data_IF_794657943445
#
_entry.id   IF_794657943445
#
_cell.length_a   1.000
_cell.length_b   1.000
_cell.length_c   1.000
_cell.angle_alpha   90.00
_cell.angle_beta   90.00
_cell.angle_gamma   90.00
#
_symmetry.space_group_name_H-M   'P 1'
#
loop_
_entity.id
_entity.type
_entity.pdbx_description
1 polymer ?
#
# COMPACT_ATOMS: atom_id res chain seq x y z
N UNK A 1 -28.86 16.04 -23.51
CA UNK A 1 -27.33 15.63 -23.09
C UNK A 1 -27.15 14.92 -24.63
N UNK A 2 -25.81 15.46 -25.62
CA UNK A 2 -25.25 14.19 -26.29
C UNK A 2 -25.37 12.86 -26.18
N UNK A 3 -25.41 12.58 -26.95
CA UNK A 3 -25.84 10.15 -26.62
C UNK A 3 -24.34 10.19 -27.34
N UNK A 4 -23.77 9.85 -26.31
CA UNK A 4 -22.20 9.16 -26.70
C UNK A 4 -22.38 7.74 -26.73
N UNK A 5 -21.47 7.21 -28.14
CA UNK A 5 -21.77 6.20 -28.93
C UNK A 5 -20.92 5.05 -28.00
N UNK A 6 -20.31 5.36 -26.95
CA UNK A 6 -19.25 4.60 -26.17
C UNK A 6 -19.62 4.86 -24.57
N UNK A 7 -19.51 5.87 -24.33
CA UNK A 7 -19.54 6.69 -23.03
C UNK A 7 -21.22 6.27 -22.52
N UNK A 8 -21.15 5.98 -21.21
CA UNK A 8 -22.41 5.42 -20.46
C UNK A 8 -23.38 4.23 -21.06
N UNK A 9 -22.66 3.68 -21.99
CA UNK A 9 -23.46 1.99 -22.63
C UNK A 9 -22.56 1.21 -21.90
N UNK A 10 -23.69 -0.10 -21.77
CA UNK A 10 -22.83 -1.42 -21.42
C UNK A 10 -22.59 -1.67 -22.22
N UNK A 11 -21.20 -2.01 -22.48
CA UNK A 11 -20.40 -2.71 -23.20
C UNK A 11 -19.75 -3.91 -22.55
N UNK A 12 -19.39 -5.06 -23.74
CA UNK A 12 -18.99 -6.37 -23.11
C UNK A 12 -17.41 -6.34 -23.00
N UNK A 13 -16.80 -7.00 -21.89
CA UNK A 13 -15.19 -6.93 -21.60
C UNK A 13 -14.90 -7.66 -23.11
N UNK A 14 -13.98 -6.77 -23.82
CA UNK A 14 -13.28 -7.43 -25.15
C UNK A 14 -12.81 -8.70 -24.93
N UNK A 15 -11.69 -9.07 -23.45
CA UNK A 15 -11.14 -10.20 -23.24
C UNK A 15 -11.69 -11.07 -22.34
N UNK A 16 -13.02 -10.82 -22.28
CA UNK A 16 -14.40 -11.69 -20.90
C UNK A 16 -14.60 -13.06 -21.96
N UNK A 17 -14.62 -13.43 -23.06
CA UNK A 17 -14.27 -14.48 -23.20
C UNK A 17 -13.31 -15.75 -22.90
N UNK A 18 -12.53 -14.90 -23.26
CA UNK A 18 -11.09 -15.54 -23.26
C UNK A 18 -11.47 -16.08 -21.49
N UNK A 19 -11.22 -15.14 -20.50
CA UNK A 19 -11.50 -15.35 -19.45
C UNK A 19 -12.52 -16.79 -18.48
N UNK A 20 -14.05 -16.48 -19.17
CA UNK A 20 -15.21 -17.39 -19.22
C UNK A 20 -14.56 -18.64 -19.67
N UNK A 21 -13.86 -19.05 -20.87
CA UNK A 21 -13.45 -20.21 -21.54
C UNK A 21 -11.69 -20.88 -20.92
N UNK A 22 -11.25 -20.19 -19.94
CA UNK A 22 -10.23 -20.45 -19.46
C UNK A 22 -8.68 -20.67 -20.27
N UNK A 23 -9.24 -19.77 -21.51
CA UNK A 23 -7.82 -19.73 -22.31
C UNK A 23 -7.32 -18.46 -21.89
N UNK A 24 -7.23 -17.89 -20.71
CA UNK A 24 -6.50 -16.54 -20.13
C UNK A 24 -5.16 -17.44 -19.72
N UNK A 25 -4.14 -16.62 -20.38
CA UNK A 25 -2.83 -17.12 -19.48
C UNK A 25 -2.25 -15.99 -18.76
N UNK A 26 -1.87 -16.30 -17.82
CA UNK A 26 -1.21 -15.74 -16.76
C UNK A 26 0.19 -15.93 -16.43
N UNK A 27 0.80 -15.30 -16.04
CA UNK A 27 2.68 -15.44 -15.72
C UNK A 27 2.92 -16.87 -15.50
N UNK A 28 2.53 -17.65 -14.48
CA UNK A 28 2.58 -18.63 -13.69
C UNK A 28 2.36 -19.53 -15.06
N UNK A 29 1.54 -19.59 -16.07
CA UNK A 29 0.91 -20.43 -17.07
C UNK A 29 2.18 -20.63 -18.15
N UNK A 30 3.48 -19.69 -18.13
CA UNK A 30 4.00 -19.53 -19.23
C UNK A 30 5.67 -20.95 -18.58
N UNK A 31 5.63 -21.03 -19.77
CA UNK A 31 6.82 -22.00 -19.62
C UNK A 31 7.76 -21.77 -20.82
N UNK A 32 9.47 -21.40 -20.60
CA UNK A 32 10.33 -21.54 -21.05
C UNK A 32 11.39 -22.58 -21.15
N UNK A 33 11.57 -22.47 -22.64
CA UNK A 33 12.78 -23.97 -22.72
C UNK A 33 13.83 -23.12 -21.83
N UNK A 34 14.60 -24.48 -20.69
CA UNK A 34 16.04 -24.28 -19.74
C UNK A 34 14.78 -23.40 -18.55
N UNK A 35 14.11 -23.12 -18.30
CA UNK A 35 13.40 -22.57 -17.58
C UNK A 35 14.30 -23.25 -16.20
N UNK A 36 14.76 -22.31 -15.40
CA UNK A 36 14.77 -22.53 -13.74
C UNK A 36 14.14 -21.89 -12.84
N UNK A 37 14.03 -22.80 -11.66
CA UNK A 37 13.20 -22.37 -9.96
C UNK A 37 13.86 -21.78 -9.39
N UNK A 38 13.22 -20.74 -8.95
CA UNK A 38 13.93 -20.04 -7.23
C UNK A 38 13.17 -20.23 -6.47
N UNK A 39 14.21 -20.33 -5.41
CA UNK A 39 13.42 -20.47 -3.73
C UNK A 39 14.61 -19.42 -3.08
N UNK A 40 13.98 -18.92 -1.93
CA UNK A 40 14.60 -18.06 -1.46
C UNK A 40 14.72 -18.38 0.46
N UNK A 41 16.16 -18.39 1.18
CA UNK A 41 16.08 -18.43 2.17
C UNK A 41 15.81 -16.96 2.97
N UNK A 42 14.77 -17.06 4.49
CA UNK A 42 14.07 -15.74 4.58
C UNK A 42 13.99 -15.61 6.13
N UNK A 43 14.44 -14.61 6.59
CA UNK A 43 14.53 -14.43 7.80
C UNK A 43 13.31 -15.31 9.21
N UNK A 44 13.78 -15.84 9.67
CA UNK A 44 13.04 -16.29 10.69
C UNK A 44 12.31 -15.41 11.96
N UNK A 45 12.74 -14.37 12.02
CA UNK A 45 12.83 -13.32 13.14
C UNK A 45 12.61 -11.75 12.20
N UNK A 46 12.05 -11.44 13.77
CA UNK A 46 11.43 -9.65 13.13
C UNK A 46 12.95 -8.66 12.94
N UNK A 47 13.50 -9.26 13.80
CA UNK A 47 14.92 -8.12 13.98
C UNK A 47 16.14 -8.75 14.02
N UNK A 48 17.41 -8.80 13.52
CA UNK A 48 18.82 -9.21 13.57
C UNK A 48 19.48 -8.61 12.56
N UNK A 49 20.90 -8.33 13.11
CA UNK A 49 21.98 -8.35 12.70
C UNK A 49 22.35 -10.36 12.07
N UNK A 50 23.14 -9.84 10.57
CA UNK A 50 23.49 -11.02 10.03
C UNK A 50 24.48 -10.99 10.26
N UNK A 51 25.58 -11.81 11.51
CA UNK A 51 27.14 -12.33 11.51
C UNK A 51 27.63 -13.05 10.60
N UNK A 52 26.87 -13.75 9.60
CA UNK A 52 27.44 -15.27 8.59
C UNK A 52 26.61 -15.70 7.25
N UNK A 53 26.64 -15.90 6.67
CA UNK A 53 26.24 -16.53 5.64
C UNK A 53 26.52 -17.56 4.87
N UNK A 54 26.79 -18.72 4.55
CA UNK A 54 27.41 -19.78 3.86
C UNK A 54 26.69 -20.31 3.51
N UNK A 55 27.05 -20.20 1.98
CA UNK A 55 26.00 -21.21 0.79
C UNK A 55 26.85 -22.08 0.22
N UNK A 56 27.80 -22.60 0.77
CA UNK A 56 28.92 -23.63 0.28
C UNK A 56 28.33 -24.70 -0.07
N UNK A 57 27.56 -25.55 0.98
CA UNK A 57 26.74 -26.62 0.94
C UNK A 57 25.19 -26.45 -0.56
N UNK A 58 24.81 -25.16 -0.32
CA UNK A 58 23.83 -25.17 -0.91
C UNK A 58 24.29 -25.11 -3.02
N UNK A 59 25.72 -24.05 -3.25
CA UNK A 59 26.06 -24.43 -4.64
C UNK A 59 26.61 -25.47 -4.83
N UNK A 60 26.85 -26.28 -3.96
CA UNK A 60 27.97 -27.61 -4.52
C UNK A 60 26.13 -28.65 -4.49
N UNK A 61 25.36 -28.39 -4.51
CA UNK A 61 24.06 -29.67 -4.46
C UNK A 61 24.10 -29.89 -6.22
N UNK A 62 24.11 -31.04 -6.95
CA UNK A 62 23.38 -30.91 -8.39
C UNK A 62 22.20 -30.62 -8.51
N UNK A 63 22.13 -30.02 -9.71
CA UNK A 63 21.10 -29.16 -10.32
C UNK A 63 20.82 -27.96 -9.94
N UNK A 64 21.96 -27.35 -8.41
CA UNK A 64 21.88 -26.10 -8.70
C UNK A 64 22.84 -25.20 -9.24
N UNK A 65 21.96 -24.11 -10.43
CA UNK A 65 22.48 -23.17 -11.27
C UNK A 65 23.21 -21.65 -10.70
N UNK A 66 22.72 -21.47 -9.66
CA UNK A 66 23.52 -20.21 -9.04
C UNK A 66 22.75 -19.88 -7.83
N UNK A 67 23.23 -19.73 -6.94
CA UNK A 67 22.99 -18.82 -5.75
C UNK A 67 23.75 -17.50 -5.51
N UNK A 68 22.62 -16.61 -5.30
CA UNK A 68 23.32 -15.07 -5.01
C UNK A 68 22.34 -14.67 -3.05
N UNK A 69 23.58 -13.58 -2.85
CA UNK A 69 23.65 -12.88 -1.75
C UNK A 69 23.52 -11.39 -2.30
N UNK A 70 23.11 -10.57 -1.33
CA UNK A 70 23.23 -8.94 -1.77
C UNK A 70 24.73 -8.82 -2.38
N UNK A 71 25.58 -9.68 -2.14
CA UNK A 71 27.29 -9.13 -3.36
C UNK A 71 27.47 -9.35 -4.47
N UNK A 72 26.48 -10.37 -5.06
CA UNK A 72 26.05 -10.76 -6.13
C UNK A 72 24.95 -9.53 -6.54
N UNK A 73 24.18 -8.84 -6.09
CA UNK A 73 23.31 -7.62 -6.50
C UNK A 73 24.48 -6.51 -6.91
N UNK A 74 24.00 -6.05 -8.35
CA UNK A 74 24.72 -4.94 -8.90
C UNK A 74 24.56 -3.47 -7.95
N UNK A 75 23.27 -2.97 -7.58
CA UNK A 75 23.15 -2.05 -6.75
C UNK A 75 21.87 -2.94 -6.04
N UNK A 76 22.58 -3.11 -4.79
CA UNK A 76 21.27 -3.82 -3.47
C UNK A 76 20.41 -2.57 -2.71
N UNK A 77 19.55 -1.97 -3.53
CA UNK A 77 18.48 -0.76 -3.14
C UNK A 77 17.81 -0.38 -4.32
N UNK A 78 16.03 -0.32 -3.58
CA UNK A 78 15.18 0.14 -4.50
C UNK A 78 14.09 0.87 -4.05
N UNK A 79 13.03 0.66 -4.20
CA UNK A 79 12.40 2.04 -3.49
C UNK A 79 12.12 3.31 -3.73
N UNK A 80 11.58 4.45 -3.65
CA UNK A 80 11.59 5.98 -3.87
C UNK A 80 12.65 6.69 -3.14
N UNK A 81 12.86 6.00 -2.21
CA UNK A 81 13.99 6.76 -1.17
C UNK A 81 15.19 5.82 -0.98
N UNK A 82 15.31 4.54 -2.11
CA UNK A 82 16.06 3.52 -1.71
C UNK A 82 16.93 2.92 -0.85
N UNK A 83 16.07 2.69 0.09
CA UNK A 83 15.71 1.89 1.64
C UNK A 83 16.10 0.71 1.69
N UNK A 84 15.78 -0.08 0.45
CA UNK A 84 15.19 -1.15 0.49
C UNK A 84 16.10 -1.92 0.08
N UNK A 85 16.80 -2.69 0.62
CA UNK A 85 17.93 -3.95 -0.09
C UNK A 85 17.05 -4.92 -0.82
N UNK A 86 17.68 -5.25 -2.04
CA UNK A 86 16.95 -6.68 -2.93
C UNK A 86 17.18 -7.83 -1.86
N UNK A 87 18.37 -7.75 -1.34
CA UNK A 87 18.60 -8.99 -0.80
C UNK A 87 19.09 -8.53 0.82
N UNK A 88 18.66 -8.66 1.70
CA UNK A 88 19.44 -8.32 3.06
C UNK A 88 20.25 -8.52 2.93
N UNK A 89 21.37 -7.45 3.69
CA UNK A 89 22.98 -7.16 4.04
C UNK A 89 23.47 -7.55 4.83
N UNK A 90 22.96 -6.26 6.13
CA UNK A 90 23.86 -6.49 7.37
C UNK A 90 23.09 -6.68 8.49
N UNK A 91 21.49 -6.42 8.23
CA UNK A 91 20.15 -6.83 9.06
C UNK A 91 19.22 -7.16 8.67
N UNK A 92 18.07 -7.97 9.00
CA UNK A 92 17.19 -8.15 8.42
C UNK A 92 16.17 -7.19 9.71
N UNK A 93 14.99 -6.38 8.84
CA UNK A 93 14.20 -5.45 9.44
C UNK A 93 12.74 -5.88 9.87
N UNK A 94 12.52 -7.66 8.98
CA UNK A 94 10.60 -8.19 9.43
C UNK A 94 11.03 -9.73 8.93
N UNK A 95 9.81 -10.48 9.53
CA UNK A 95 9.99 -11.77 9.37
C UNK A 95 9.70 -12.16 8.21
N UNK A 96 10.25 -12.69 7.18
CA UNK A 96 10.48 -13.23 5.72
C UNK A 96 11.12 -12.62 4.60
N UNK A 97 12.15 -11.38 5.46
CA UNK A 97 13.02 -10.98 4.28
C UNK A 97 13.98 -11.77 3.75
N UNK A 98 14.10 -11.66 2.72
CA UNK A 98 14.67 -12.46 2.04
C UNK A 98 16.98 -12.06 2.43
N UNK A 99 17.09 -12.78 2.22
CA UNK A 99 19.00 -13.14 2.38
C UNK A 99 19.05 -13.88 1.59
N UNK A 100 19.19 -15.14 1.16
CA UNK A 100 19.89 -15.66 0.20
C UNK A 100 18.63 -16.16 -1.16
N UNK A 101 18.64 -15.94 -2.41
CA UNK A 101 18.40 -16.88 -3.67
C UNK A 101 18.83 -17.48 -4.15
N UNK A 102 18.34 -18.88 -4.69
CA UNK A 102 18.47 -20.16 -5.52
C UNK A 102 18.25 -20.41 -6.54
N UNK A 103 18.13 -20.05 -7.86
CA UNK A 103 17.93 -20.71 -9.00
C UNK A 103 18.49 -22.46 -9.01
N UNK A 104 17.74 -23.05 -9.48
CA UNK A 104 18.21 -24.96 -9.62
C UNK A 104 17.16 -25.01 -10.36
N UNK A 105 17.42 -26.54 -11.38
CA UNK A 105 17.13 -27.06 -12.54
C UNK A 105 15.59 -27.47 -12.43
N UNK A 106 14.95 -27.40 -10.97
CA UNK A 106 13.72 -27.80 -10.33
C UNK A 106 13.18 -27.19 -9.16
N UNK A 107 12.33 -27.59 -9.03
CA UNK A 107 11.63 -26.51 -7.66
C UNK A 107 12.11 -27.53 -6.21
N UNK A 108 12.25 -28.98 -6.58
CA UNK A 108 12.18 -29.83 -4.96
C UNK A 108 14.21 -29.60 -4.81
N UNK A 109 15.05 -29.28 -5.92
CA UNK A 109 16.12 -29.03 -5.77
C UNK A 109 16.38 -27.81 -5.04
N UNK A 110 15.77 -26.50 -5.79
CA UNK A 110 15.80 -25.28 -4.84
C UNK A 110 15.09 -25.08 -3.86
N UNK A 111 13.92 -25.72 -3.30
CA UNK A 111 13.77 -26.04 -1.92
C UNK A 111 14.61 -26.98 -0.84
N UNK A 112 15.56 -27.59 -1.65
CA UNK A 112 16.54 -28.33 -0.58
C UNK A 112 17.67 -27.61 -0.46
N UNK A 113 18.46 -26.98 -1.80
CA UNK A 113 19.21 -26.29 -1.41
C UNK A 113 19.25 -24.84 -0.41
N UNK A 114 17.91 -24.33 -0.73
CA UNK A 114 17.65 -23.44 0.55
C UNK A 114 17.85 -23.92 2.45
N UNK A 115 17.17 -25.23 2.35
CA UNK A 115 17.56 -25.60 3.72
C UNK A 115 18.88 -25.83 3.91
N UNK A 116 20.26 -26.03 3.02
CA UNK A 116 21.59 -26.22 3.35
C UNK A 116 21.97 -24.61 3.65
N UNK A 117 21.69 -23.82 3.28
CA UNK A 117 22.30 -22.78 3.52
C UNK A 117 22.06 -22.43 5.25
N UNK A 118 23.51 -21.80 5.75
CA UNK A 118 23.36 -21.31 7.40
C UNK A 118 23.35 -20.02 7.35
N UNK A 119 22.62 -19.49 7.78
CA UNK A 119 22.39 -18.20 8.49
C UNK A 119 23.21 -18.10 9.90
N UNK A 120 23.89 -17.20 10.16
CA UNK A 120 23.70 -16.73 11.48
C UNK A 120 23.12 -15.61 12.00
N UNK A 121 21.94 -15.19 12.86
CA UNK A 121 21.30 -14.50 12.98
C UNK A 121 21.98 -13.94 14.41
N UNK A 122 22.15 -12.73 14.89
CA UNK A 122 22.24 -11.80 16.34
C UNK A 122 20.80 -11.46 16.39
N UNK A 123 20.15 -12.04 16.91
CA UNK A 123 18.52 -11.25 17.19
C UNK A 123 18.48 -10.43 17.86
N UNK A 124 17.95 -8.85 17.84
CA UNK A 124 17.56 -7.85 18.16
C UNK A 124 16.50 -8.01 18.82
N UNK A 125 15.52 -6.68 19.66
CA UNK A 125 14.46 -6.26 20.27
C UNK A 125 13.93 -5.89 19.44
N UNK A 126 12.82 -6.48 18.67
CA UNK A 126 12.05 -5.39 17.67
C UNK A 126 11.26 -4.51 18.24
N UNK A 127 11.33 -3.30 17.46
CA UNK A 127 9.97 -2.14 17.42
C UNK A 127 8.72 -2.97 16.91
N UNK A 128 7.63 -3.27 17.50
CA UNK A 128 6.37 -3.80 16.56
C UNK A 128 4.79 -2.27 17.13
N UNK A 129 5.20 -1.80 17.48
CA UNK A 129 4.29 -0.47 18.12
C UNK A 129 5.02 0.88 17.63
N UNK A 130 3.73 1.39 16.55
CA UNK A 130 4.36 2.12 15.93
C UNK A 130 3.90 3.79 16.88
N UNK A 131 3.27 3.53 17.75
CA UNK A 131 3.31 4.47 19.16
C UNK A 131 4.10 4.68 19.81
N UNK A 132 4.79 3.53 19.87
CA UNK A 132 6.41 3.76 21.24
C UNK A 132 7.29 3.89 19.98
N UNK A 133 7.26 3.48 19.14
CA UNK A 133 8.07 4.08 17.82
C UNK A 133 8.25 5.68 17.88
N UNK A 134 7.24 6.36 18.35
CA UNK A 134 7.42 8.14 18.41
C UNK A 134 7.96 8.56 19.59
N UNK A 135 8.37 7.88 20.71
CA UNK A 135 8.87 7.96 21.82
C UNK A 135 10.14 8.53 21.28
N UNK A 136 10.77 9.58 22.32
CA UNK A 136 12.51 9.86 21.82
C UNK A 136 13.24 8.57 21.74
N UNK A 137 13.37 7.57 23.14
CA UNK A 137 14.00 6.82 23.52
C UNK A 137 13.80 5.27 22.93
N UNK A 138 13.29 5.03 21.73
CA UNK A 138 12.39 4.30 21.31
C UNK A 138 13.55 3.27 20.29
N UNK A 139 13.56 2.26 19.83
CA UNK A 139 14.34 1.27 19.17
C UNK A 139 14.30 1.79 17.89
N UNK A 140 15.86 2.37 17.24
CA UNK A 140 15.36 2.91 15.95
C UNK A 140 15.34 1.25 15.21
N UNK A 141 14.87 1.63 14.03
CA UNK A 141 14.58 0.54 12.66
C UNK A 141 15.09 0.76 11.76
N UNK A 142 15.54 2.27 11.29
CA UNK A 142 16.04 2.91 10.48
C UNK A 142 17.55 3.57 11.24
N UNK A 143 18.74 3.71 10.31
CA UNK A 143 19.61 4.35 11.00
C UNK A 143 19.57 5.93 11.11
N UNK A 144 18.30 6.48 10.30
CA UNK A 144 17.92 7.53 9.80
C UNK A 144 16.41 7.64 10.94
N UNK A 145 16.27 7.14 11.91
CA UNK A 145 15.20 7.15 12.80
C UNK A 145 14.02 6.64 12.24
N UNK A 146 12.95 6.37 13.21
CA UNK A 146 11.66 5.86 12.93
C UNK A 146 10.82 6.73 11.88
N UNK A 147 10.81 7.89 12.10
CA UNK A 147 9.81 8.85 11.33
C UNK A 147 9.79 8.42 9.63
N UNK A 148 9.07 8.65 8.71
CA UNK A 148 9.07 8.46 7.29
C UNK A 148 8.33 9.90 6.98
N UNK A 149 9.66 10.71 6.24
CA UNK A 149 9.10 12.01 5.96
C UNK A 149 8.36 12.88 5.18
N UNK A 150 8.16 13.50 4.93
CA UNK A 150 7.13 14.61 3.62
C UNK A 150 7.44 15.29 3.16
N UNK A 151 8.71 15.17 2.71
CA UNK A 151 9.81 16.62 2.21
C UNK A 151 10.86 16.62 3.56
N UNK A 152 10.77 17.48 4.20
CA UNK A 152 11.86 18.11 5.13
C UNK A 152 10.76 17.74 6.66
N UNK A 153 9.49 17.25 6.66
CA UNK A 153 9.07 17.30 7.65
C UNK A 153 8.58 15.71 8.42
N UNK A 154 8.64 15.58 9.53
CA UNK A 154 7.86 14.09 10.27
C UNK A 154 6.84 14.10 10.17
N UNK A 155 6.33 14.67 9.98
CA UNK A 155 4.05 14.80 9.70
C UNK A 155 4.13 15.36 8.47
N UNK A 156 2.80 15.14 8.12
CA UNK A 156 2.31 15.69 6.70
C UNK A 156 0.97 16.17 7.76
N UNK A 157 0.91 17.81 7.07
CA UNK A 157 -0.21 18.84 7.88
C UNK A 157 -0.85 19.19 6.93
N UNK A 158 -2.74 19.11 7.26
CA UNK A 158 -3.41 19.77 6.86
C UNK A 158 -3.82 21.11 8.02
N UNK A 159 -4.26 21.88 7.14
CA UNK A 159 -4.21 23.67 7.62
C UNK A 159 -5.73 24.14 7.20
N UNK A 160 -6.87 24.18 8.06
CA UNK A 160 -8.23 25.07 7.19
C UNK A 160 -8.21 25.65 8.37
N UNK A 161 -8.50 27.08 8.25
CA UNK A 161 -9.41 28.09 9.52
C UNK A 161 -8.65 28.02 10.68
N UNK A 162 -9.19 28.20 11.56
CA UNK A 162 -8.98 28.36 12.71
C UNK A 162 -9.62 27.06 13.49
N UNK A 163 -9.15 26.19 14.46
CA UNK A 163 -9.59 25.22 15.07
C UNK A 163 -9.36 25.20 16.17
N UNK A 164 -8.81 26.36 16.76
CA UNK A 164 -8.88 26.61 18.53
C UNK A 164 -10.37 27.72 18.96
N UNK A 165 -9.71 28.75 17.92
CA UNK A 165 -10.82 29.59 18.03
C UNK A 165 -12.59 28.81 17.55
N UNK A 166 -12.59 27.70 17.23
CA UNK A 166 -13.78 27.24 16.01
C UNK A 166 -13.94 26.35 17.59
N UNK A 167 -13.18 25.77 18.07
CA UNK A 167 -13.56 24.61 19.69
C UNK A 167 -14.15 25.59 20.55
N UNK A 168 -13.65 26.62 20.37
CA UNK A 168 -13.90 27.94 21.97
C UNK A 168 -15.23 28.08 21.64
N UNK A 169 -16.01 27.84 20.23
CA UNK A 169 -17.74 28.22 20.37
C UNK A 169 -18.36 26.98 19.81
N UNK A 170 -17.72 25.89 19.77
CA UNK A 170 -18.84 24.29 19.59
C UNK A 170 -19.67 24.49 20.86
N UNK A 171 -20.87 23.90 20.61
CA UNK A 171 -21.87 23.43 21.76
C UNK A 171 -21.26 22.25 22.44
N UNK A 172 -20.71 21.14 21.64
CA UNK A 172 -20.36 19.76 21.92
C UNK A 172 -18.73 19.91 21.22
N UNK A 173 -17.99 19.24 22.50
CA UNK A 173 -16.69 18.83 21.93
C UNK A 173 -16.37 17.14 21.81
N UNK A 174 -16.34 16.58 20.70
CA UNK A 174 -16.59 15.11 20.77
C UNK A 174 -15.08 14.25 20.39
N UNK A 175 -14.63 13.25 21.11
CA UNK A 175 -13.32 13.20 21.34
C UNK A 175 -13.35 11.69 21.03
N UNK A 176 -12.92 10.63 19.84
CA UNK A 176 -12.90 9.80 19.80
C UNK A 176 -11.48 8.75 19.07
N UNK A 177 -11.09 7.38 19.44
CA UNK A 177 -10.12 6.48 19.02
C UNK A 177 -10.42 5.48 18.53
N UNK A 178 -9.75 5.58 17.18
CA UNK A 178 -9.92 4.54 16.04
C UNK A 178 -8.92 4.03 15.58
N UNK A 179 -9.10 2.60 15.47
CA UNK A 179 -7.98 1.72 15.14
C UNK A 179 -8.20 0.90 14.26
N UNK A 180 -7.65 1.11 13.02
CA UNK A 180 -7.26 -0.66 12.15
C UNK A 180 -6.34 -1.36 12.06
N UNK A 181 -6.54 -2.19 12.57
CA UNK A 181 -5.90 -3.56 11.71
C UNK A 181 -4.89 -3.90 10.81
N UNK A 182 -3.33 -3.88 10.45
CA UNK A 182 -2.93 -4.51 9.26
C UNK A 182 -3.91 -5.48 8.38
N UNK A 183 -3.79 -5.50 7.25
CA UNK A 183 -4.47 -6.34 5.95
C UNK A 183 -3.57 -6.59 4.77
N UNK A 184 -3.80 -8.20 4.85
CA UNK A 184 -2.77 -8.76 3.66
C UNK A 184 -4.32 -8.46 2.41
N UNK A 185 -3.50 -8.60 1.30
CA UNK A 185 -4.41 -8.28 -0.23
C UNK A 185 -5.10 -9.84 -0.28
N UNK A 186 -4.42 -10.23 -0.48
CA UNK A 186 -4.94 -12.08 -0.71
C UNK A 186 -5.50 -12.09 -2.22
N UNK A 187 -4.46 -11.62 -3.38
CA UNK A 187 -5.17 -12.06 -4.29
C UNK A 187 -5.02 -13.54 -4.46
N UNK A 188 -5.76 -13.78 -5.26
CA UNK A 188 -5.79 -15.43 -5.74
C UNK A 188 -4.89 -15.78 -6.36
N UNK A 189 -4.36 -15.24 -7.29
CA UNK A 189 -2.96 -15.58 -7.98
C UNK A 189 -2.07 -14.76 -7.04
N UNK A 190 -0.50 -15.33 -6.45
CA UNK A 190 0.07 -15.22 -5.47
C UNK A 190 1.21 -14.67 -6.61
N UNK A 191 2.44 -14.17 -5.90
CA UNK A 191 3.14 -13.11 -6.62
C UNK A 191 4.32 -13.85 -7.53
N UNK A 192 4.65 -13.88 -9.19
CA UNK A 192 4.97 -14.45 -9.71
C UNK A 192 5.54 -13.79 -10.70
N UNK A 193 7.17 -13.78 -10.66
CA UNK A 193 7.96 -13.44 -11.74
C UNK A 193 8.58 -14.23 -12.87
N UNK A 194 8.79 -13.54 -14.11
CA UNK A 194 9.98 -14.71 -14.79
C UNK A 194 10.87 -13.48 -15.69
N UNK A 195 12.24 -13.44 -15.23
CA UNK A 195 13.40 -13.03 -15.77
C UNK A 195 14.02 -13.95 -17.30
N UNK A 196 14.82 -13.23 -17.82
CA UNK A 196 15.90 -13.64 -18.95
C UNK A 196 16.80 -12.91 -19.24
N UNK A 197 17.74 -12.57 -19.04
CA UNK A 197 18.50 -11.96 -19.47
C UNK A 197 19.32 -12.32 -21.16
N UNK A 198 19.25 -12.29 -21.91
CA UNK A 198 19.60 -12.13 -23.26
C UNK A 198 21.21 -12.35 -23.53
N UNK A 199 21.88 -13.00 -24.55
CA UNK A 199 23.39 -13.36 -25.49
C UNK A 199 23.63 -11.57 -25.46
N UNK A 200 23.13 -10.51 -25.53
CA UNK A 200 22.83 -9.11 -26.27
C UNK A 200 22.58 -8.10 -25.20
N UNK A 201 22.70 -9.17 -23.58
CA UNK A 201 22.87 -8.11 -22.49
C UNK A 201 21.13 -7.53 -21.94
N UNK A 202 20.03 -7.77 -22.98
CA UNK A 202 18.65 -7.16 -22.41
C UNK A 202 18.13 -7.97 -21.32
N UNK A 203 17.63 -7.64 -20.66
CA UNK A 203 17.13 -8.45 -19.72
C UNK A 203 15.35 -8.28 -20.03
N UNK A 204 14.81 -9.22 -20.22
CA UNK A 204 13.38 -9.78 -20.57
C UNK A 204 13.02 -10.21 -19.56
N UNK A 205 11.89 -9.25 -18.79
CA UNK A 205 10.77 -9.55 -17.54
C UNK A 205 8.86 -9.93 -17.76
N UNK A 206 8.95 -11.24 -18.01
CA UNK A 206 7.50 -11.11 -18.02
C UNK A 206 7.16 -11.41 -16.44
N UNK A 207 5.98 -10.19 -16.25
CA UNK A 207 5.88 -9.61 -15.01
C UNK A 207 4.36 -9.32 -14.74
N UNK A 208 3.11 -9.78 -13.59
CA UNK A 208 2.49 -9.47 -13.10
C UNK A 208 1.87 -8.22 -12.41
N UNK A 209 2.99 -7.29 -12.79
CA UNK A 209 3.10 -5.63 -11.68
C UNK A 209 1.72 -5.45 -12.43
N UNK A 210 0.95 -4.22 -11.81
CA UNK A 210 0.05 -2.92 -11.52
C UNK A 210 0.87 -2.11 -12.29
N UNK A 211 2.12 -2.17 -11.72
CA UNK A 211 2.73 -0.80 -12.13
C UNK A 211 4.22 -1.25 -13.08
N UNK A 212 4.17 -1.63 -13.90
CA UNK A 212 5.37 -1.78 -15.30
C UNK A 212 6.19 -0.67 -15.28
N UNK A 213 5.97 0.95 -15.45
CA UNK A 213 7.08 1.74 -15.08
C UNK A 213 7.46 1.95 -14.03
N UNK A 214 7.22 1.85 -12.67
CA UNK A 214 7.81 1.78 -11.63
C UNK A 214 8.88 0.81 -11.75
N UNK A 215 8.45 -0.81 -11.60
CA UNK A 215 9.67 -1.53 -11.94
C UNK A 215 10.74 -1.49 -12.79
N UNK A 216 10.25 -0.93 -14.41
CA UNK A 216 11.55 -0.59 -15.03
C UNK A 216 11.86 0.22 -14.55
N UNK A 217 11.58 1.51 -13.91
CA UNK A 217 12.07 2.85 -13.24
C UNK A 217 13.65 1.75 -11.97
N UNK A 218 12.90 0.88 -11.50
CA UNK A 218 13.86 0.19 -10.36
C UNK A 218 14.58 -0.99 -10.79
N UNK A 219 14.52 -1.87 -11.70
CA UNK A 219 14.91 -2.97 -12.19
C UNK A 219 16.05 -2.19 -12.85
N UNK A 220 16.28 -1.20 -14.04
CA UNK A 220 17.59 -0.39 -14.43
C UNK A 220 18.08 -0.45 -13.58
N UNK A 221 18.45 0.55 -12.58
CA UNK A 221 19.59 0.79 -11.45
C UNK A 221 20.35 -0.08 -11.19
N UNK A 222 19.15 -1.06 -10.57
CA UNK A 222 19.59 -2.60 -9.59
C UNK A 222 20.39 -3.45 -10.47
N UNK A 223 20.71 -3.48 -11.54
CA UNK A 223 20.92 -4.22 -12.85
C UNK A 223 22.17 -3.53 -13.48
N UNK A 224 22.30 -2.22 -12.97
CA UNK A 224 23.57 -1.12 -13.60
C UNK A 224 23.09 -1.27 -15.35
N UNK A 225 22.14 -1.12 -15.69
CA UNK A 225 21.49 -1.07 -17.40
C UNK A 225 20.78 0.15 -17.49
N UNK A 226 20.51 0.83 -18.92
CA UNK A 226 20.56 1.66 -19.69
C UNK A 226 18.67 1.27 -19.35
N UNK A 227 17.54 1.71 -19.17
CA UNK A 227 15.81 1.56 -18.76
C UNK A 227 16.02 0.76 -20.62
N UNK A 228 16.42 1.39 -21.68
CA UNK A 228 16.25 0.73 -22.92
C UNK A 228 16.37 -0.92 -23.07
N UNK A 229 17.96 -1.68 -22.07
CA UNK A 229 17.78 -2.82 -21.85
C UNK A 229 16.95 -3.53 -21.30
N UNK A 230 15.74 -2.78 -20.30
CA UNK A 230 15.21 -3.71 -19.71
C UNK A 230 13.88 -3.87 -20.25
N UNK A 231 13.30 -4.79 -20.49
CA UNK A 231 12.07 -5.10 -21.73
C UNK A 231 11.05 -5.78 -20.51
N UNK A 232 9.68 -5.15 -20.25
CA UNK A 232 8.82 -5.59 -19.17
C UNK A 232 7.97 -5.72 -19.85
N UNK A 233 7.27 -7.18 -19.92
CA UNK A 233 6.22 -7.74 -20.34
C UNK A 233 5.14 -8.00 -19.58
N UNK A 234 4.23 -7.01 -19.59
CA UNK A 234 3.00 -7.23 -18.69
C UNK A 234 1.97 -8.52 -19.39
N UNK A 235 1.47 -9.00 -18.03
CA UNK A 235 0.72 -10.08 -18.32
C UNK A 235 -0.81 -9.75 -17.52
N UNK A 236 -1.89 -10.81 -17.93
CA UNK A 236 -2.92 -10.51 -17.29
C UNK A 236 -2.62 -10.97 -15.88
N UNK A 237 -3.25 -10.04 -14.66
CA UNK A 237 -3.47 -9.61 -13.58
C UNK A 237 -4.58 -10.80 -12.66
N UNK A 238 -4.13 -11.81 -11.89
CA UNK A 238 -5.09 -12.39 -11.65
C UNK A 238 -5.60 -12.32 -9.74
N UNK A 239 -5.78 -10.69 -9.65
CA UNK A 239 -5.70 -9.59 -8.32
C UNK A 239 -4.40 -9.50 -8.05
N UNK A 240 -4.95 -8.12 -7.24
CA UNK A 240 -3.50 -7.45 -7.04
C UNK A 240 -3.83 -6.39 -6.36
N UNK A 241 -4.73 -5.85 -6.48
CA UNK A 241 -5.40 -4.73 -5.10
C UNK A 241 -4.27 -3.73 -4.49
N UNK A 242 -3.18 -3.50 -5.13
CA UNK A 242 -1.93 -2.93 -4.66
C UNK A 242 -0.74 -3.84 -4.42
N UNK A 243 -1.07 -4.99 -4.14
CA UNK A 243 0.46 -5.56 -3.70
C UNK A 243 1.31 -5.92 -5.01
N UNK A 244 0.91 -6.05 -6.36
CA UNK A 244 1.59 -6.23 -7.40
C UNK A 244 2.07 -5.14 -7.99
N UNK A 245 1.93 -3.83 -7.20
CA UNK A 245 2.78 -2.64 -7.27
C UNK A 245 4.37 -2.83 -7.09
N UNK A 246 5.01 -3.30 -6.38
CA UNK A 246 5.73 -3.96 -5.77
C UNK A 246 6.37 -4.99 -6.27
N UNK A 247 7.63 -4.89 -7.01
CA UNK A 247 8.35 -5.33 -7.93
C UNK A 247 9.38 -7.35 -7.31
N UNK A 248 8.40 -7.43 -6.17
CA UNK A 248 8.62 -8.96 -5.52
C UNK A 248 9.93 -9.50 -6.24
N UNK A 249 8.78 -10.67 -6.78
CA UNK A 249 9.73 -11.86 -7.91
C UNK A 249 10.64 -11.44 -8.66
N UNK A 250 10.29 -9.89 -9.28
CA UNK A 250 10.93 -9.58 -10.53
C UNK A 250 12.27 -9.20 -10.26
N UNK A 251 12.34 -8.67 -9.35
CA UNK A 251 14.09 -7.86 -8.87
C UNK A 251 14.78 -9.47 -8.84
N UNK A 252 14.00 -10.61 -7.87
CA UNK A 252 15.24 -11.67 -8.04
C UNK A 252 15.12 -12.23 -9.04
N UNK A 253 14.31 -12.59 -9.59
CA UNK A 253 14.75 -13.08 -10.95
C UNK A 253 15.10 -12.34 -12.18
N UNK A 254 15.16 -10.91 -12.32
CA UNK A 254 16.26 -10.56 -12.77
C UNK A 254 17.52 -10.63 -12.46
N UNK A 255 18.18 -10.43 -11.20
CA UNK A 255 19.07 -10.19 -10.65
C UNK A 255 19.77 -11.96 -11.19
N UNK A 256 18.83 -13.05 -10.51
CA UNK A 256 19.80 -14.54 -11.23
C UNK A 256 19.79 -13.96 -12.86
N UNK A 257 18.67 -14.00 -13.18
CA UNK A 257 19.16 -14.20 -14.73
C UNK A 257 20.17 -13.31 -15.36
N UNK A 258 21.22 -13.06 -14.97
CA UNK A 258 22.47 -12.33 -15.21
C UNK A 258 23.57 -13.49 -14.96
N UNK A 259 23.13 -14.34 -14.30
CA UNK A 259 24.05 -15.83 -14.09
C UNK A 259 23.68 -16.87 -14.18
N UNK A 260 22.64 -16.83 -15.36
CA UNK A 260 22.22 -18.00 -15.92
C UNK A 260 22.10 -18.80 -17.16
N UNK A 261 23.36 -17.85 -17.99
CA UNK A 261 23.81 -18.20 -19.11
C UNK A 261 22.77 -18.22 -20.11
N UNK A 262 21.90 -17.35 -19.97
CA UNK A 262 20.79 -16.82 -21.00
C UNK A 262 19.24 -17.92 -20.95
N UNK A 263 19.32 -18.60 -19.52
CA UNK A 263 18.13 -19.48 -18.97
C UNK A 263 17.68 -18.89 -17.99
N UNK A 264 15.94 -18.99 -18.67
CA UNK A 264 15.00 -18.08 -17.70
C UNK A 264 14.73 -18.39 -16.29
N UNK A 265 14.87 -17.93 -15.48
CA UNK A 265 14.32 -17.48 -14.25
C UNK A 265 13.29 -17.69 -13.73
N UNK A 266 12.53 -18.41 -13.29
CA UNK A 266 10.78 -18.50 -12.55
C UNK A 266 10.63 -18.50 -11.30
N UNK A 267 10.05 -17.26 -10.51
CA UNK A 267 9.51 -17.46 -9.06
C UNK A 267 7.93 -17.22 -8.67
N UNK A 268 7.55 -18.43 -8.34
CA UNK A 268 5.99 -18.59 -7.64
C UNK A 268 6.44 -18.54 -6.23
N UNK A 269 5.47 -17.34 -5.85
CA UNK A 269 4.99 -17.66 -4.39
C UNK A 269 4.49 -18.78 -3.89
N UNK A 270 4.48 -19.06 -2.80
CA UNK A 270 3.20 -20.07 -2.05
C UNK A 270 2.60 -18.68 -1.10
N UNK A 271 1.29 -19.38 -1.04
CA UNK A 271 0.41 -18.58 0.02
C UNK A 271 1.10 -18.28 1.03
N UNK A 272 1.60 -18.80 1.87
CA UNK A 272 3.00 -18.79 2.72
C UNK A 272 3.48 -17.27 3.29
N UNK A 273 4.70 -17.39 1.62
CA UNK A 273 5.88 -16.53 1.05
C UNK A 273 4.48 -15.14 0.79
N UNK A 274 3.59 -15.40 0.02
CA UNK A 274 2.60 -14.27 -0.23
C UNK A 274 2.14 -13.33 1.44
N UNK A 275 1.86 -14.36 2.60
CA UNK A 275 1.62 -13.48 3.68
C UNK A 275 2.54 -13.02 4.63
N UNK A 276 4.31 -13.79 4.40
CA UNK A 276 4.87 -13.07 5.00
C UNK A 276 6.07 -11.90 4.33
N UNK A 277 5.97 -12.14 2.74
CA UNK A 277 7.25 -11.06 2.22
C UNK A 277 6.40 -10.02 1.72
N UNK A 278 5.41 -9.95 1.45
CA UNK A 278 4.61 -9.48 0.46
C UNK A 278 4.16 -7.85 0.93
N UNK A 279 4.60 -6.63 0.44
CA UNK A 279 3.72 -5.53 1.02
C UNK A 279 2.19 -6.20 1.21
N UNK A 280 2.36 -4.94 2.41
CA UNK A 280 0.30 -4.93 3.04
C UNK A 280 -0.20 -3.58 3.20
N UNK A 281 -1.38 -3.57 3.89
CA UNK A 281 -1.99 -2.32 4.48
C UNK A 281 -1.09 -2.19 6.03
N UNK A 282 -0.60 -1.16 6.18
CA UNK A 282 -0.69 -0.70 7.48
C UNK A 282 -1.57 -0.47 8.21
N UNK A 283 -1.30 -1.14 9.96
CA UNK A 283 -2.53 -0.58 10.54
C UNK A 283 -2.29 0.76 11.16
N UNK A 284 -3.40 1.39 11.35
CA UNK A 284 -3.10 3.10 11.93
C UNK A 284 -3.86 2.92 12.88
N UNK A 285 -3.51 4.18 13.93
CA UNK A 285 -4.21 4.70 14.77
C UNK A 285 -4.74 5.86 14.44
N UNK A 286 -5.74 6.41 15.19
CA UNK A 286 -6.58 8.02 14.58
C UNK A 286 -7.64 8.36 16.11
N UNK A 287 -6.45 9.41 16.16
CA UNK A 287 -7.08 10.22 17.35
C UNK A 287 -8.06 11.21 16.74
N UNK A 288 -8.83 11.57 16.84
CA UNK A 288 -10.64 12.27 16.58
C UNK A 288 -10.95 13.07 17.34
N UNK A 289 -10.98 14.55 17.02
CA UNK A 289 -12.03 15.74 17.99
C UNK A 289 -12.27 16.48 17.65
N UNK A 290 -14.06 16.57 17.34
CA UNK A 290 -14.65 17.35 16.78
C UNK A 290 -15.51 18.20 17.52
N UNK A 291 -15.69 19.63 17.07
CA UNK A 291 -16.35 20.57 17.37
C UNK A 291 -18.07 20.98 16.55
N UNK A 292 -18.76 20.93 17.59
CA UNK A 292 -20.25 20.57 16.87
C UNK A 292 -21.26 21.55 17.37
N UNK A 293 -22.20 22.05 16.89
CA UNK A 293 -22.87 22.97 17.08
C UNK A 293 -24.65 22.34 17.19
N UNK A 294 -25.38 22.82 18.47
CA UNK A 294 -26.19 22.17 18.65
C UNK A 294 -27.35 21.77 17.42
N UNK A 295 -27.22 22.65 16.17
CA UNK A 295 -28.16 22.64 14.67
C UNK A 295 -27.02 21.26 14.11
N UNK A 296 -26.36 20.88 14.75
CA UNK A 296 -25.51 19.38 13.73
C UNK A 296 -24.44 19.92 12.80
N UNK A 297 -24.12 21.29 12.70
CA UNK A 297 -23.02 21.52 11.99
C UNK A 297 -21.71 21.44 12.65
N UNK A 298 -20.87 20.97 12.10
CA UNK A 298 -19.55 20.13 12.11
C UNK A 298 -18.80 21.54 12.16
N UNK A 299 -18.72 22.28 13.13
CA UNK A 299 -17.76 23.61 13.27
C UNK A 299 -16.03 23.82 13.21
N UNK A 300 -15.53 22.33 13.52
CA UNK A 300 -13.72 22.26 13.66
C UNK A 300 -13.41 20.63 13.89
N UNK A 301 -13.15 20.15 12.98
CA UNK A 301 -12.03 18.46 13.12
C UNK A 301 -10.68 19.02 13.28
N UNK A 302 -9.98 17.97 14.64
CA UNK A 302 -8.70 17.96 14.82
C UNK A 302 -8.54 16.47 14.86
N UNK A 303 -7.42 15.94 13.64
CA UNK A 303 -7.04 14.08 13.63
C UNK A 303 -5.43 14.32 13.87
N UNK A 304 -5.47 13.40 14.88
CA UNK A 304 -3.78 12.63 14.82
C UNK A 304 -3.71 11.21 14.24
N UNK A 305 -2.90 11.43 13.18
CA UNK A 305 -2.99 9.41 13.16
C UNK A 305 -1.87 9.28 12.72
N UNK A 306 -1.41 8.33 13.60
CA UNK A 306 -0.19 7.19 13.64
C UNK A 306 -0.15 5.91 12.48
N UNK A 307 0.50 5.83 11.58
CA UNK A 307 0.77 4.61 10.12
C UNK A 307 1.55 3.86 10.94
N UNK A 308 1.51 2.63 11.19
CA UNK A 308 2.16 1.74 11.01
C UNK A 308 2.80 1.53 9.05
N UNK A 309 4.45 1.93 9.25
CA UNK A 309 4.99 1.80 8.17
C UNK A 309 5.97 0.47 7.52
N UNK A 310 5.73 -0.43 8.89
CA UNK A 310 7.34 -1.96 8.32
C UNK A 310 8.11 -1.19 8.35
N UNK A 311 9.26 -2.39 7.99
CA UNK A 311 11.10 -2.04 7.83
C UNK A 311 11.41 -1.09 7.22
N UNK A 312 10.68 -0.41 5.82
CA UNK A 312 10.96 0.06 4.32
C UNK A 312 9.90 0.66 4.56
N UNK A 313 10.78 2.00 3.46
CA UNK A 313 9.52 3.59 3.03
C UNK A 313 8.81 3.19 2.11
N UNK A 314 9.30 2.29 0.65
CA UNK A 314 8.45 2.14 -0.05
C UNK A 314 7.32 3.22 -0.26
N UNK A 315 5.80 3.30 -0.39
CA UNK A 315 4.91 4.41 -0.61
C UNK A 315 4.53 4.82 0.41
N UNK A 316 4.81 4.44 1.79
CA UNK A 316 4.49 5.40 3.07
C UNK A 316 3.80 6.25 3.11
N UNK A 317 5.16 7.67 2.68
CA UNK A 317 4.55 8.74 2.30
C UNK A 317 3.65 9.16 1.65
N UNK A 318 3.86 8.43 0.88
CA UNK A 318 2.07 9.00 -0.37
C UNK A 318 1.19 8.32 0.37
N UNK A 319 0.72 7.03 0.76
CA UNK A 319 -0.30 6.97 1.14
C UNK A 319 -0.59 7.49 3.02
N UNK A 320 0.44 8.21 3.75
CA UNK A 320 0.09 8.89 4.68
C UNK A 320 -0.34 10.23 4.47
N UNK A 321 -0.43 11.07 3.07
CA UNK A 321 -0.22 12.28 2.74
C UNK A 321 -1.69 12.02 2.27
N UNK A 322 -2.45 10.92 1.41
CA UNK A 322 -3.65 10.50 0.95
C UNK A 322 -4.29 10.25 1.82
N UNK A 323 -4.18 9.46 3.30
CA UNK A 323 -5.27 9.77 3.99
C UNK A 323 -5.11 10.91 4.35
N UNK A 324 -4.17 11.93 5.45
CA UNK A 324 -3.95 13.04 5.89
C UNK A 324 -5.34 13.95 4.77
N UNK A 325 -5.19 13.93 3.51
CA UNK A 325 -6.27 14.44 2.59
C UNK A 325 -7.94 14.12 2.88
N UNK A 326 -8.29 12.82 2.88
CA UNK A 326 -9.75 12.25 3.20
C UNK A 326 -9.88 12.19 4.72
N UNK A 327 -9.60 12.57 5.60
CA UNK A 327 -10.32 12.22 7.28
C UNK A 327 -11.07 13.33 7.00
N UNK A 328 -10.93 14.39 6.73
CA UNK A 328 -12.72 15.16 6.33
C UNK A 328 -13.46 14.71 6.15
N UNK A 329 -13.23 13.39 5.26
CA UNK A 329 -14.68 13.07 4.30
C UNK A 329 -15.46 14.04 3.87
N UNK A 330 -16.30 13.92 2.69
CA UNK A 330 -17.07 14.79 1.87
C UNK A 330 -17.81 16.14 2.49
N UNK A 331 -17.67 15.95 4.11
CA UNK A 331 -18.20 16.72 4.44
C UNK A 331 -17.62 18.71 4.83
N UNK A 332 -18.37 19.35 4.69
CA UNK A 332 -17.93 21.26 4.67
C UNK A 332 -17.36 21.51 6.07
N UNK A 333 -15.72 21.25 6.45
CA UNK A 333 -15.69 21.71 7.67
C UNK A 333 -15.07 23.01 7.48
N UNK A 334 -15.71 24.04 7.81
CA UNK A 334 -14.63 25.16 7.81
C UNK A 334 -13.19 25.48 8.23
N UNK A 335 -13.10 24.35 9.74
CA UNK A 335 -11.75 24.27 10.27
C UNK A 335 -11.24 23.04 10.51
N UNK A 336 -10.20 22.94 10.42
CA UNK A 336 -9.55 21.43 9.41
C UNK A 336 -7.86 21.20 10.03
N UNK A 337 -7.86 20.29 11.19
CA UNK A 337 -6.08 20.75 11.56
C UNK A 337 -6.14 18.85 11.44
N UNK A 338 -4.79 18.49 10.61
CA UNK A 338 -4.48 17.12 9.94
C UNK A 338 -3.41 16.64 10.77
N UNK A 339 -2.60 16.08 11.56
CA UNK A 339 -1.50 15.69 11.89
C UNK A 339 -1.15 14.36 11.19
N UNK A 340 -0.31 13.60 9.79
CA UNK A 340 -0.19 12.06 10.17
C UNK A 340 0.83 12.16 10.37
N UNK A 341 1.17 10.75 10.75
CA UNK A 341 2.57 10.65 10.73
C UNK A 341 2.66 9.07 10.45
N UNK A 342 4.02 8.57 10.24
CA UNK A 342 4.52 7.14 9.47
C UNK A 342 5.59 7.00 9.85
N UNK A 343 5.62 5.81 10.90
CA UNK A 343 6.67 5.28 11.92
C UNK A 343 7.28 3.61 11.71
N UNK A 344 8.39 3.57 11.50
CA UNK A 344 8.85 2.51 10.55
C UNK A 344 9.04 1.56 12.19
N UNK A 345 8.80 -0.24 11.65
CA UNK A 345 8.34 -1.10 12.73
C UNK A 345 9.03 -2.21 12.18
N UNK A 346 9.61 -3.56 13.04
CA UNK A 346 10.49 -4.56 12.60
C UNK A 346 9.19 -5.39 11.80
N UNK A 347 8.08 -5.06 10.84
CA UNK A 347 7.24 -5.62 10.51
C UNK A 347 7.26 -5.55 8.88
N UNK A 348 7.00 -6.73 8.18
CA UNK A 348 7.21 -6.37 6.66
C UNK A 348 6.59 -5.18 6.33
N UNK A 349 6.97 -4.69 5.08
CA UNK A 349 7.00 -3.66 4.48
C UNK A 349 5.18 -2.82 4.29
N UNK A 350 4.75 -1.67 4.42
CA UNK A 350 3.74 -1.33 4.14
C UNK A 350 3.72 -0.44 2.71
N UNK A 351 2.67 -0.82 1.95
CA UNK A 351 2.74 -0.31 0.91
C UNK A 351 1.33 -0.04 0.71
N UNK A 352 1.83 0.11 -1.10
CA UNK A 352 -0.33 0.86 -1.76
C UNK A 352 -1.17 -0.73 -1.42
N UNK A 353 -2.59 -0.52 -0.87
CA UNK A 353 -3.45 -1.04 -0.97
C UNK A 353 -4.84 -0.68 -1.37
N UNK A 354 -5.79 -1.23 -1.77
CA UNK A 354 -7.47 -0.49 -2.22
C UNK A 354 -7.79 0.83 -1.38
N UNK A 355 -7.47 1.88 -1.84
CA UNK A 355 -8.01 2.88 -1.16
C UNK A 355 -6.39 4.14 -0.61
N UNK A 356 -5.60 3.34 -0.82
CA UNK A 356 -4.28 3.91 -0.43
C UNK A 356 -4.61 5.08 0.86
N UNK A 357 -4.91 4.43 1.81
CA UNK A 357 -5.12 5.48 3.02
C UNK A 357 -6.67 5.69 3.02
N UNK A 358 -6.86 6.14 2.30
CA UNK A 358 -8.67 6.52 2.07
C UNK A 358 -9.74 5.64 2.81
N UNK A 359 -9.51 3.97 3.54
CA UNK A 359 -10.24 3.40 3.56
C UNK A 359 -10.25 3.71 5.08
N UNK A 360 -9.14 3.52 5.43
CA UNK A 360 -8.89 3.87 7.25
C UNK A 360 -9.31 4.87 7.56
N UNK A 361 -9.24 5.95 7.03
CA UNK A 361 -9.81 7.98 6.89
C UNK A 361 -11.54 7.44 6.53
N UNK A 362 -11.72 7.04 5.79
CA UNK A 362 -13.34 6.84 5.57
C UNK A 362 -14.38 5.91 6.36
N UNK A 363 -13.57 4.98 7.13
CA UNK A 363 -13.87 3.97 8.40
C UNK A 363 -13.82 5.25 9.43
N UNK A 364 -12.98 5.86 10.33
CA UNK A 364 -12.77 6.36 11.20
C UNK A 364 -13.90 7.64 11.01
N UNK A 365 -14.20 8.12 9.83
CA UNK A 365 -14.78 9.44 9.59
C UNK A 365 -16.10 9.21 10.01
N UNK A 366 -16.90 8.15 9.01
CA UNK A 366 -18.16 7.23 9.28
C UNK A 366 -18.58 7.10 10.38
N UNK A 367 -17.71 6.65 10.89
CA UNK A 367 -18.46 6.28 12.42
C UNK A 367 -18.22 7.19 13.41
N UNK A 368 -17.26 8.34 13.33
CA UNK A 368 -17.52 9.59 14.27
C UNK A 368 -18.61 10.43 14.03
N UNK A 369 -19.01 10.46 12.83
CA UNK A 369 -20.29 10.84 12.47
C UNK A 369 -21.61 10.25 13.23
N UNK A 370 -21.38 8.87 13.26
CA UNK A 370 -22.94 8.50 13.88
C UNK A 370 -22.38 8.75 15.11
N UNK A 371 -21.36 8.67 15.95
CA UNK A 371 -21.22 9.44 17.12
C UNK A 371 -21.65 10.31 17.57
N UNK A 372 -21.49 11.23 16.91
CA UNK A 372 -21.78 12.60 16.89
C UNK A 372 -23.40 12.62 16.97
N UNK A 373 -23.68 12.12 15.81
CA UNK A 373 -25.29 12.04 15.59
C UNK A 373 -25.76 11.47 16.62
N UNK A 374 -25.56 10.56 17.55
CA UNK A 374 -26.05 10.01 18.89
C UNK A 374 -25.74 10.47 20.20
N UNK A 375 -24.23 11.29 20.42
CA UNK A 375 -24.74 11.99 21.46
C UNK A 375 -25.54 13.38 21.40
N UNK A 376 -25.56 14.03 20.00
CA UNK A 376 -26.61 15.13 20.19
C UNK A 376 -28.04 15.11 19.96
N UNK A 377 -27.82 13.44 19.90
CA UNK A 377 -29.79 13.09 19.81
C UNK A 377 -30.26 13.35 18.15
N UNK A 378 -29.46 13.45 17.20
CA UNK A 378 -29.56 13.80 15.90
C UNK A 378 -29.70 12.53 14.75
N UNK A 379 -30.82 12.74 13.50
CA UNK A 379 -30.84 11.49 12.85
C UNK A 379 -29.62 11.74 12.06
N UNK A 380 -28.92 10.22 11.72
CA UNK A 380 -27.61 10.47 11.35
C UNK A 380 -27.63 10.69 9.83
N UNK A 381 -28.82 10.65 9.08
CA UNK A 381 -29.57 10.93 7.84
C UNK A 381 -28.64 12.42 7.91
N UNK A 382 -29.56 13.12 8.42
CA UNK A 382 -30.04 14.66 8.96
C UNK A 382 -28.71 15.38 9.13
N UNK A 383 -27.44 14.66 9.88
CA UNK A 383 -26.18 15.19 10.51
C UNK A 383 -25.42 15.12 8.91
N UNK A 384 -25.88 14.02 8.23
CA UNK A 384 -24.72 14.11 6.84
C UNK A 384 -25.15 15.30 5.87
N UNK A 385 -26.60 15.27 6.05
CA UNK A 385 -27.25 16.33 4.72
C UNK A 385 -26.54 17.70 5.30
N UNK A 386 -26.69 18.17 6.95
CA UNK A 386 -26.27 18.86 6.80
C UNK A 386 -24.72 19.72 6.77
N UNK A 387 -23.51 18.83 6.84
CA UNK A 387 -22.55 19.16 6.34
C UNK A 387 -22.34 18.41 4.88
N UNK A 388 -23.04 18.19 4.35
CA UNK A 388 -22.54 17.36 2.56
C UNK A 388 -22.16 18.68 2.38
N UNK A 389 -20.44 18.33 1.17
CA UNK A 389 -20.13 19.09 0.25
C UNK A 389 -20.95 19.76 -0.42
N UNK A 390 -21.09 20.93 -1.09
CA UNK A 390 -21.73 21.25 -2.50
C UNK A 390 -20.71 22.38 -3.58
N UNK A 391 -21.42 22.98 -4.34
CA UNK A 391 -20.56 23.34 -5.32
C UNK A 391 -20.17 24.40 -4.58
N UNK A 392 -18.89 25.22 -5.31
CA UNK A 392 -18.26 26.25 -4.63
C UNK A 392 -17.54 26.04 -2.57
N UNK A 393 -18.30 25.10 -2.02
CA UNK A 393 -17.36 25.15 -0.94
C UNK A 393 -15.56 24.64 -1.38
N UNK A 394 -14.92 24.41 -0.26
CA UNK A 394 -13.75 23.93 -0.10
C UNK A 394 -13.58 22.88 0.51
N UNK A 395 -12.49 21.61 -0.19
CA UNK A 395 -12.30 20.54 0.92
C UNK A 395 -11.26 21.15 1.88
N UNK A 396 -10.79 20.10 2.72
CA UNK A 396 -9.65 20.19 3.77
C UNK A 396 -8.59 20.75 3.15
N UNK A 397 -8.19 20.50 1.98
CA UNK A 397 -7.09 21.02 1.24
C UNK A 397 -7.12 22.01 0.39
N UNK A 398 -8.36 23.26 0.84
CA UNK A 398 -8.76 24.11 0.39
C UNK A 398 -8.67 24.41 -0.87
N UNK A 399 -8.76 23.17 -1.69
CA UNK A 399 -9.56 23.33 -3.24
C UNK A 399 -11.23 23.52 -3.58
N UNK A 400 -11.12 24.47 -4.26
CA UNK A 400 -12.48 24.37 -4.56
C UNK A 400 -12.96 23.21 -5.58
N UNK A 401 -14.40 22.43 -4.47
CA UNK A 401 -15.25 21.75 -5.11
C UNK A 401 -16.35 22.60 -6.32
N UNK A 402 -16.76 21.43 -7.10
CA UNK A 402 -17.37 21.53 -8.60
C UNK A 402 -18.44 20.37 -8.82
N UNK A 403 -19.07 20.60 -9.22
CA UNK A 403 -20.27 18.94 -9.64
C UNK A 403 -20.71 18.12 -8.56
N UNK A 404 -20.26 18.59 -7.34
CA UNK A 404 -20.99 18.03 -6.42
C UNK A 404 -22.07 17.35 -6.57
N UNK A 405 -22.64 16.25 -5.88
CA UNK A 405 -23.79 15.07 -5.89
C UNK A 405 -23.91 14.69 -5.09
N UNK A 406 -23.73 14.70 -3.81
CA UNK A 406 -22.99 13.71 -2.62
C UNK A 406 -24.93 13.78 -2.10
N UNK A 407 -25.38 15.04 -1.89
CA UNK A 407 -27.02 15.10 -1.69
C UNK A 407 -27.82 14.44 -2.44
N UNK A 408 -27.90 14.49 -3.39
CA UNK A 408 -28.65 13.82 -4.68
C UNK A 408 -28.73 11.88 -4.64
N UNK A 409 -27.17 11.99 -4.22
CA UNK A 409 -26.85 10.33 -4.09
C UNK A 409 -27.59 9.85 -3.12
N UNK A 410 -27.12 10.97 -1.75
CA UNK A 410 -27.88 10.04 -0.40
C UNK A 410 -29.89 9.70 -0.54
N UNK A 411 -30.38 11.11 -1.28
CA UNK A 411 -31.53 11.05 -1.41
C UNK A 411 -31.84 9.77 -2.32
N UNK A 412 -31.22 9.05 -3.05
CA UNK A 412 -31.93 8.23 -4.49
C UNK A 412 -31.38 6.99 -3.54
N UNK A 413 -30.08 7.32 -2.97
CA UNK A 413 -30.20 5.82 -1.79
C UNK A 413 -31.44 5.59 -0.39
N UNK A 414 -31.80 6.61 0.26
CA UNK A 414 -32.47 6.57 0.86
C UNK A 414 -33.72 5.80 0.48
N UNK A 415 -34.46 6.62 -0.63
CA UNK A 415 -35.04 6.28 -1.35
C UNK A 415 -35.50 4.58 -2.30
N UNK A 416 -34.35 4.22 -2.61
CA UNK A 416 -34.25 2.31 -2.99
C UNK A 416 -34.52 2.17 -1.72
N UNK A 417 -33.45 2.55 -0.74
CA UNK A 417 -33.76 1.26 0.28
C UNK A 417 -35.02 2.00 1.44
N UNK A 418 -36.15 2.57 0.72
CA UNK A 418 -37.12 3.18 1.67
C UNK A 418 -37.36 3.49 2.82
N UNK A 419 -36.55 3.98 3.13
CA UNK A 419 -36.11 5.22 4.29
C UNK A 419 -36.68 6.67 3.70
N UNK A 420 -37.62 6.68 4.60
CA UNK A 420 -38.07 8.21 4.35
C UNK A 420 -37.68 8.96 5.25
N UNK A 421 -36.94 10.45 4.65
CA UNK A 421 -36.63 11.43 4.44
C UNK A 421 -37.83 12.78 4.85
N UNK A 422 -37.35 13.17 5.75
CA UNK A 422 -37.78 14.64 6.46
C UNK A 422 -38.10 15.19 5.03
N UNK A 423 -39.01 16.59 4.74
CA UNK A 423 -39.25 17.18 3.68
C UNK A 423 -38.03 18.47 3.15
N UNK A 424 -37.44 18.83 4.55
CA UNK A 424 -36.26 20.01 4.18
C UNK A 424 -35.32 18.84 3.48
N UNK A 425 -34.70 17.47 4.18
CA UNK A 425 -33.59 17.07 3.29
C UNK A 425 -33.92 16.56 2.08
N UNK A 426 -35.56 16.44 1.53
CA UNK A 426 -35.73 15.93 0.23
C UNK A 426 -35.54 17.65 -0.64
N UNK A 427 -35.84 18.10 -0.02
CA UNK A 427 -35.69 19.65 -0.91
C UNK A 427 -34.29 20.51 -0.73
N UNK A 428 -33.20 19.33 -0.07
CA UNK A 428 -32.01 19.97 -0.39
C UNK A 428 -30.99 19.50 -1.99
N UNK A 429 -30.21 20.17 -2.20
CA UNK A 429 -29.56 19.87 -3.25
C UNK A 429 -27.92 20.72 -3.32
N UNK A 430 -26.87 19.22 -3.64
CA UNK A 430 -25.64 19.76 -4.34
C UNK A 430 -25.07 21.41 -4.64
N UNK A 431 -26.11 21.81 -5.82
CA UNK A 431 -26.25 22.92 -6.48
C UNK A 431 -26.59 24.21 -5.88
N UNK A 432 -27.23 23.78 -4.43
CA UNK A 432 -27.42 24.93 -3.69
C UNK A 432 -27.71 25.32 -2.40
N UNK A 433 -26.27 26.21 -2.00
CA UNK A 433 -26.47 26.68 -0.64
C UNK A 433 -27.69 27.24 -0.14
N UNK A 434 -28.02 26.27 0.70
CA UNK A 434 -29.38 26.76 1.74
C UNK A 434 -28.47 27.98 2.74
N UNK A 435 -28.93 29.36 2.42
CA UNK A 435 -28.49 30.34 2.86
C UNK A 435 -29.18 30.29 4.60
N UNK A 436 -28.54 30.16 5.54
CA UNK A 436 -28.79 29.73 7.34
C UNK A 436 -28.86 30.99 7.89
#
# INVERSE_FOLDING_TARGET
MEEYKYVGKRLPRYDGMQHVLAKTRYINDIRLPGMLYVKAWRSPVPSARILKVDVSKAESLPGVVKVITWKDVPYNRYGFVADYPVLAEDEVRYIGQEVVAVAAEDLDTAMEAVSLIDVELEEREPLLDPLKGMEPDSIQVSPEGNFVYFGDKPVRQIRKGDTDAAFAQADYIIENYFRTAAQEHCPIETQCGIAQTDVMGRTHVYSMSQAIWFNKMWLAPILKKPQSMVHIMGGVVGGGFGSKNDPHTDLICSVLSLYTENRPVKWLWTREEEFTSSTHRGSMHMFFKDGVMKDGRIIARQVRSIRDGGGYILTNDYVGAKHAYGVAGPYNIPNVKVDTYVILTNKRPVSSMRGFGLYQASFADEVQIEKIAKTIGMDSWKIRFINAVRDGDTSSTQAELHSCALIEVMQAAAQRAGIKLDDDLLTMSSKVRLEV
#
